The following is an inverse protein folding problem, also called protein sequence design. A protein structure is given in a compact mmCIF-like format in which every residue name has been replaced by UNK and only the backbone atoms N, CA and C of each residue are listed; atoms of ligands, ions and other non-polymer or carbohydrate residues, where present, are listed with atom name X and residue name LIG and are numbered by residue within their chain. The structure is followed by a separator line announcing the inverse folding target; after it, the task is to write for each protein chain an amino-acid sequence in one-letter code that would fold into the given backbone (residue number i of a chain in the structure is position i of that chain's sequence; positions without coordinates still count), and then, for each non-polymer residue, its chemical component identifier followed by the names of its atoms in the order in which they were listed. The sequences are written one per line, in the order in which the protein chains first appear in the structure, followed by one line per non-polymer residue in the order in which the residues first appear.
data_IF_069851969303
#
_entry.id   IF_069851969303
#
_cell.length_a   1.000
_cell.length_b   1.000
_cell.length_c   1.000
_cell.angle_alpha   90.00
_cell.angle_beta   90.00
_cell.angle_gamma   90.00
#
_symmetry.space_group_name_H-M   'P 1'
#
loop_
_entity.id
_entity.type
_entity.pdbx_description
1 polymer ?
#
# COMPACT_ATOMS: atom_id res chain seq x y z
N UNK A 1 34.44 34.84 61.05
CA UNK A 1 35.86 34.06 60.21
C UNK A 1 34.77 33.02 58.82
N UNK A 2 35.06 33.35 57.57
CA UNK A 2 34.88 32.58 56.11
C UNK A 2 34.87 31.20 56.29
N UNK A 3 32.96 30.41 55.77
CA UNK A 3 33.22 29.51 55.40
C UNK A 3 32.90 29.33 54.17
N UNK A 4 34.45 28.55 53.36
CA UNK A 4 34.06 28.18 51.76
C UNK A 4 33.24 27.05 51.37
N UNK A 5 32.81 27.71 50.47
CA UNK A 5 32.02 26.94 49.24
C UNK A 5 32.69 25.67 48.87
N UNK A 6 31.76 24.32 48.90
CA UNK A 6 31.29 23.43 47.72
C UNK A 6 30.55 22.61 47.31
N UNK A 7 29.54 22.39 46.99
CA UNK A 7 28.40 21.35 46.04
C UNK A 7 28.72 20.11 46.71
N UNK A 8 26.81 19.65 47.02
CA UNK A 8 26.21 18.29 45.92
C UNK A 8 24.94 18.42 45.86
N UNK A 9 24.21 18.41 44.69
CA UNK A 9 22.97 17.48 44.54
C UNK A 9 21.83 18.29 44.44
N UNK A 10 21.42 17.24 42.94
CA UNK A 10 19.90 17.38 42.99
C UNK A 10 19.54 17.99 41.49
N UNK A 11 19.55 17.67 40.44
CA UNK A 11 18.63 16.69 39.69
C UNK A 11 17.37 17.38 40.75
N UNK A 12 16.41 18.40 39.76
CA UNK A 12 14.84 18.08 39.34
C UNK A 12 14.00 19.71 38.73
N UNK A 13 13.82 19.21 37.16
CA UNK A 13 12.35 19.72 36.57
C UNK A 13 12.36 21.38 36.87
N UNK A 14 12.41 21.85 35.70
CA UNK A 14 11.56 23.35 35.41
C UNK A 14 11.57 23.28 33.76
N UNK A 15 10.58 22.94 33.40
CA UNK A 15 9.68 23.38 32.53
C UNK A 15 9.76 24.87 31.75
N UNK A 16 10.21 25.41 30.84
CA UNK A 16 10.05 27.17 30.64
C UNK A 16 8.83 26.71 30.16
N UNK A 17 7.97 27.51 30.20
CA UNK A 17 7.02 28.61 30.20
C UNK A 17 6.46 28.73 28.53
N UNK A 18 4.83 28.37 28.53
CA UNK A 18 4.36 29.46 27.39
C UNK A 18 4.78 30.48 27.18
N UNK A 19 5.30 30.59 26.11
CA UNK A 19 5.86 32.36 25.51
C UNK A 19 4.79 32.17 23.81
N UNK A 20 3.43 32.82 24.57
CA UNK A 20 2.55 33.68 23.27
C UNK A 20 3.17 34.17 22.09
N UNK A 21 3.22 34.29 20.90
CA UNK A 21 3.62 34.57 19.54
C UNK A 21 2.30 35.34 19.13
N UNK A 22 2.05 36.70 19.30
CA UNK A 22 1.26 36.91 18.82
C UNK A 22 0.75 37.18 17.15
N UNK A 23 -0.47 36.73 16.84
CA UNK A 23 -0.71 36.61 15.30
C UNK A 23 -0.49 38.06 14.60
N UNK A 24 0.32 37.88 13.99
CA UNK A 24 0.96 38.65 12.35
C UNK A 24 1.97 38.17 12.09
N UNK A 25 2.35 37.82 10.82
CA UNK A 25 3.76 37.50 10.30
C UNK A 25 4.50 36.03 10.25
N UNK A 26 3.84 35.37 9.20
CA UNK A 26 4.17 33.87 8.73
C UNK A 26 3.80 34.34 7.64
N UNK A 27 4.12 35.02 6.80
CA UNK A 27 4.25 34.93 5.26
C UNK A 27 5.37 35.41 4.56
N UNK A 28 5.87 34.30 3.99
CA UNK A 28 7.08 34.74 2.90
C UNK A 28 8.34 33.84 3.52
N UNK A 29 8.67 32.52 3.25
CA UNK A 29 9.93 32.05 2.32
C UNK A 29 9.75 30.57 2.59
N UNK A 30 9.18 29.86 1.31
CA UNK A 30 9.34 28.89 1.13
C UNK A 30 10.02 29.14 -0.54
N UNK A 31 10.99 29.17 -0.82
CA UNK A 31 11.87 29.40 -1.61
C UNK A 31 12.87 28.02 -2.11
N UNK A 32 12.46 27.24 -3.47
CA UNK A 32 13.47 26.34 -4.18
C UNK A 32 13.50 25.37 -3.10
N UNK A 33 12.83 24.43 -3.71
CA UNK A 33 13.04 23.12 -4.62
C UNK A 33 11.86 22.51 -5.70
N UNK A 34 11.16 23.99 -6.06
CA UNK A 34 10.30 23.57 -7.38
C UNK A 34 11.11 23.15 -8.70
N UNK A 35 10.81 21.82 -9.07
CA UNK A 35 11.39 21.75 -10.04
C UNK A 35 11.26 19.90 -10.59
N UNK A 36 10.57 19.81 -10.56
CA UNK A 36 9.36 18.86 -11.11
C UNK A 36 8.11 19.56 -11.37
N UNK A 37 7.86 20.81 -12.10
CA UNK A 37 6.41 21.42 -11.93
C UNK A 37 5.92 20.31 -13.15
N UNK A 38 5.39 19.62 -13.29
CA UNK A 38 4.07 19.20 -14.03
C UNK A 38 3.62 20.19 -14.42
N UNK A 39 3.46 20.74 -15.89
CA UNK A 39 2.75 21.85 -16.25
C UNK A 39 1.37 21.79 -16.00
N UNK A 40 1.05 22.77 -15.55
CA UNK A 40 -0.42 22.73 -14.80
C UNK A 40 -1.31 21.86 -16.07
N UNK A 41 -0.91 22.09 -17.64
CA UNK A 41 -1.46 21.48 -18.60
C UNK A 41 -1.66 19.64 -18.53
N UNK A 42 -0.77 19.51 -17.45
CA UNK A 42 -1.34 17.91 -17.61
C UNK A 42 -1.73 17.63 -16.05
N UNK A 43 -1.98 18.27 -15.06
CA UNK A 43 -2.38 18.47 -13.83
C UNK A 43 -3.94 17.78 -13.91
N UNK A 44 -4.35 18.53 -15.19
CA UNK A 44 -5.71 18.13 -15.84
C UNK A 44 -5.78 17.52 -16.70
N UNK A 45 -6.29 15.87 -16.08
CA UNK A 45 -6.52 15.22 -17.61
C UNK A 45 -7.58 15.44 -18.14
N UNK A 46 -7.72 16.06 -19.72
CA UNK A 46 -8.78 16.50 -20.48
C UNK A 46 -9.94 15.92 -20.14
N UNK A 47 -10.87 16.44 -19.94
CA UNK A 47 -12.30 15.88 -19.89
C UNK A 47 -12.39 14.67 -20.72
N UNK A 48 -12.10 13.17 -20.42
CA UNK A 48 -12.57 12.04 -21.47
C UNK A 48 -14.04 12.72 -21.62
N UNK A 49 -14.04 12.80 -23.13
CA UNK A 49 -15.36 13.16 -23.96
C UNK A 49 -16.19 11.91 -23.27
N UNK A 50 -17.20 12.63 -22.46
CA UNK A 50 -18.53 11.23 -21.86
C UNK A 50 -18.90 10.77 -22.89
N UNK A 51 -18.88 9.59 -23.36
CA UNK A 51 -20.23 8.95 -24.38
C UNK A 51 -21.20 9.55 -24.74
N UNK A 52 -21.31 10.29 -25.83
CA UNK A 52 -22.80 10.82 -25.86
C UNK A 52 -24.01 10.47 -24.72
N UNK A 53 -24.39 11.09 -24.26
CA UNK A 53 -26.09 10.55 -23.58
C UNK A 53 -26.99 10.52 -23.97
N UNK A 54 -26.98 9.17 -24.64
CA UNK A 54 -28.09 8.69 -25.43
C UNK A 54 -29.16 8.76 -24.46
N UNK A 55 -30.08 9.58 -25.05
CA UNK A 55 -31.04 9.29 -23.82
C UNK A 55 -31.96 8.21 -24.21
N UNK A 56 -32.48 7.17 -23.42
CA UNK A 56 -33.39 5.90 -23.68
C UNK A 56 -34.00 6.16 -24.36
N UNK A 57 -34.00 4.98 -25.30
CA UNK A 57 -35.34 5.11 -26.49
C UNK A 57 -36.71 5.70 -25.89
N UNK A 58 -37.34 6.66 -27.03
CA UNK A 58 -38.82 7.16 -26.24
C UNK A 58 -39.73 5.89 -26.26
N UNK A 59 -39.63 5.06 -27.02
CA UNK A 59 -40.38 3.80 -26.98
C UNK A 59 -39.44 2.34 -26.72
N UNK A 60 -40.11 1.12 -25.97
CA UNK A 60 -39.59 0.19 -25.66
C UNK A 60 -39.16 -0.48 -27.18
N UNK A 61 -37.87 -0.62 -27.44
CA UNK A 61 -37.31 -1.52 -28.23
C UNK A 61 -37.73 -2.69 -28.37
N UNK A 62 -38.52 -3.38 -29.84
CA UNK A 62 -38.98 -4.28 -30.01
C UNK A 62 -37.42 -6.11 -29.64
N UNK A 63 -37.63 -6.63 -28.74
CA UNK A 63 -36.52 -7.48 -28.75
C UNK A 63 -37.42 -9.09 -28.63
N UNK A 64 -36.42 -9.98 -29.22
CA UNK A 64 -36.66 -11.09 -29.03
C UNK A 64 -36.52 -11.65 -28.38
N UNK A 65 -37.18 -12.57 -26.93
CA UNK A 65 -36.34 -13.13 -26.45
C UNK A 65 -36.14 -14.79 -26.16
N UNK A 66 -35.47 -15.32 -26.84
CA UNK A 66 -34.93 -16.83 -27.17
C UNK A 66 -35.36 -17.34 -25.78
N UNK A 67 -36.48 -18.56 -25.31
CA UNK A 67 -35.89 -18.86 -24.15
C UNK A 67 -35.56 -20.83 -23.98
N UNK A 68 -34.48 -20.94 -24.97
CA UNK A 68 -33.39 -22.31 -25.27
C UNK A 68 -32.63 -22.09 -24.18
N UNK A 69 -32.52 -23.22 -23.38
CA UNK A 69 -31.60 -23.30 -22.40
C UNK A 69 -30.01 -23.42 -22.82
N UNK A 70 -29.92 -23.75 -24.43
CA UNK A 70 -28.86 -23.67 -24.64
C UNK A 70 -28.26 -22.48 -25.26
N UNK A 71 -28.95 -21.41 -25.48
CA UNK A 71 -28.31 -19.52 -25.23
C UNK A 71 -27.81 -19.45 -23.73
N UNK A 72 -29.21 -19.54 -22.60
CA UNK A 72 -29.19 -19.18 -21.45
C UNK A 72 -27.33 -19.19 -21.17
N UNK A 73 -26.55 -20.52 -21.37
CA UNK A 73 -25.21 -20.60 -20.76
C UNK A 73 -24.28 -19.39 -21.20
N UNK A 74 -24.51 -18.71 -22.15
CA UNK A 74 -23.93 -17.47 -22.73
C UNK A 74 -24.25 -16.23 -21.72
N UNK A 75 -25.60 -16.15 -21.29
CA UNK A 75 -25.79 -15.18 -20.12
C UNK A 75 -25.01 -15.48 -18.98
N UNK A 76 -25.25 -16.93 -18.49
CA UNK A 76 -24.73 -17.09 -17.19
C UNK A 76 -22.89 -16.84 -17.31
N UNK A 77 -22.17 -16.98 -18.03
CA UNK A 77 -21.02 -16.81 -18.59
C UNK A 77 -20.64 -15.40 -18.14
N UNK A 78 -21.52 -14.07 -18.57
CA UNK A 78 -21.10 -13.02 -18.22
C UNK A 78 -21.70 -12.31 -16.73
N UNK A 79 -22.20 -13.19 -16.13
CA UNK A 79 -22.47 -13.25 -14.36
C UNK A 79 -21.05 -13.03 -13.90
N UNK A 80 -20.56 -12.11 -13.34
CA UNK A 80 -19.17 -12.33 -12.45
C UNK A 80 -19.31 -13.28 -11.54
N UNK A 81 -18.59 -14.37 -10.87
CA UNK A 81 -18.31 -15.03 -9.70
C UNK A 81 -17.98 -14.08 -8.55
N UNK A 82 -19.34 -14.65 -7.77
CA UNK A 82 -19.41 -14.20 -6.11
C UNK A 82 -17.79 -14.05 -5.06
N UNK A 83 -17.23 -15.50 -5.77
CA UNK A 83 -16.29 -15.89 -4.92
C UNK A 83 -14.76 -16.03 -5.75
N UNK A 84 -14.03 -16.12 -5.32
CA UNK A 84 -12.63 -16.03 -5.78
C UNK A 84 -12.21 -17.66 -5.99
N UNK A 85 -12.27 -17.85 -7.43
CA UNK A 85 -11.60 -19.09 -7.00
C UNK A 85 -10.50 -19.68 -6.37
N UNK A 86 -10.58 -21.16 -6.04
CA UNK A 86 -8.87 -21.51 -5.40
C UNK A 86 -7.94 -21.52 -6.57
N UNK A 87 -6.83 -21.71 -6.37
CA UNK A 87 -6.13 -21.55 -7.48
C UNK A 87 -5.59 -23.63 -7.48
N UNK A 88 -5.40 -23.96 -8.99
CA UNK A 88 -5.24 -25.13 -8.93
C UNK A 88 -3.81 -25.71 -8.83
N UNK A 89 -3.74 -26.50 -8.43
CA UNK A 89 -2.63 -26.85 -7.34
C UNK A 89 -1.45 -27.81 -8.88
N UNK A 90 -0.21 -27.04 -9.46
CA UNK A 90 0.54 -27.65 -10.91
C UNK A 90 1.97 -27.43 -10.18
N UNK A 91 2.38 -28.53 -10.86
CA UNK A 91 3.75 -28.56 -10.88
C UNK A 91 4.55 -27.20 -11.38
N UNK A 92 3.91 -26.55 -12.71
CA UNK A 92 4.64 -25.35 -12.83
C UNK A 92 3.75 -24.15 -13.33
N UNK A 93 3.98 -22.97 -13.16
CA UNK A 93 3.32 -22.11 -13.21
C UNK A 93 4.27 -20.94 -14.39
N UNK A 94 3.46 -20.21 -15.08
CA UNK A 94 4.09 -19.63 -16.58
C UNK A 94 3.98 -18.28 -15.73
N UNK A 95 3.17 -17.53 -15.04
CA UNK A 95 3.39 -16.36 -14.35
C UNK A 95 3.96 -16.18 -13.60
N UNK A 96 4.98 -17.59 -13.13
CA UNK A 96 5.74 -17.36 -11.75
C UNK A 96 5.38 -17.46 -10.08
N UNK A 97 3.77 -17.30 -10.21
CA UNK A 97 2.88 -17.66 -9.06
C UNK A 97 3.23 -19.19 -8.39
N UNK A 98 3.58 -19.19 -7.07
CA UNK A 98 3.90 -20.34 -6.62
C UNK A 98 2.85 -20.41 -4.90
N UNK A 99 2.28 -21.13 -5.15
CA UNK A 99 1.60 -22.00 -3.75
C UNK A 99 2.38 -21.76 -2.83
N UNK A 100 1.50 -21.71 -1.77
CA UNK A 100 1.92 -21.53 0.05
C UNK A 100 2.58 -22.93 0.30
N UNK A 101 3.70 -22.67 0.49
CA UNK A 101 4.06 -24.10 1.10
C UNK A 101 3.58 -24.17 2.72
N UNK A 102 3.69 -25.30 2.97
CA UNK A 102 3.18 -25.89 4.44
C UNK A 102 4.47 -25.62 5.45
N UNK A 103 4.96 -24.69 6.05
CA UNK A 103 5.74 -24.32 6.61
C UNK A 103 5.67 -23.75 7.98
N UNK A 104 6.53 -24.83 9.01
CA UNK A 104 6.05 -23.90 10.45
C UNK A 104 6.89 -23.19 10.88
N UNK A 105 6.11 -21.61 10.82
CA UNK A 105 6.71 -20.63 11.24
C UNK A 105 6.57 -19.81 12.48
N UNK A 106 7.52 -19.20 13.38
CA UNK A 106 6.55 -18.12 14.45
C UNK A 106 5.40 -17.62 13.94
N UNK A 107 5.31 -17.10 12.81
CA UNK A 107 4.23 -16.36 12.59
C UNK A 107 3.71 -16.69 11.48
N UNK A 108 2.84 -16.33 10.72
CA UNK A 108 1.95 -16.82 9.78
C UNK A 108 1.84 -15.14 8.82
N UNK A 109 1.97 -15.15 7.25
CA UNK A 109 1.48 -14.07 6.57
C UNK A 109 0.11 -14.82 5.86
N UNK A 110 -0.94 -13.69 5.84
CA UNK A 110 -1.96 -14.25 5.07
C UNK A 110 -1.81 -13.38 3.95
N UNK A 111 -2.11 -14.51 2.67
CA UNK A 111 -1.78 -14.17 1.42
C UNK A 111 -3.60 -13.15 0.96
N UNK A 112 -3.49 -12.07 0.13
CA UNK A 112 -4.62 -11.29 -0.02
C UNK A 112 -5.31 -12.37 -0.74
N UNK A 113 -6.69 -11.78 -0.92
CA UNK A 113 -8.07 -12.82 -1.50
C UNK A 113 -7.86 -13.43 -2.65
N UNK A 114 -6.85 -12.52 -3.50
CA UNK A 114 -6.45 -12.94 -4.82
C UNK A 114 -5.34 -13.85 -4.72
N UNK A 115 -5.22 -14.30 -3.47
CA UNK A 115 -3.77 -15.55 -3.66
C UNK A 115 -2.09 -14.49 -3.97
N UNK A 116 -2.08 -13.78 -3.46
CA UNK A 116 -0.89 -12.99 -3.37
C UNK A 116 -0.03 -12.48 -1.92
N UNK A 117 1.31 -12.30 -2.31
CA UNK A 117 1.79 -12.10 -0.89
C UNK A 117 2.18 -10.90 -0.02
N UNK A 118 2.48 -10.89 0.98
CA UNK A 118 2.03 -9.83 1.88
C UNK A 118 3.62 -9.66 2.62
N UNK A 119 4.30 -8.70 3.59
CA UNK A 119 5.33 -8.43 4.03
C UNK A 119 5.13 -8.47 5.70
N UNK A 120 6.36 -9.09 6.14
CA UNK A 120 6.48 -8.89 7.68
C UNK A 120 7.74 -8.06 7.91
N UNK A 121 8.18 -7.51 9.21
CA UNK A 121 9.11 -6.28 8.89
C UNK A 121 10.30 -6.68 9.37
N UNK A 122 10.81 -7.02 11.20
CA UNK A 122 12.05 -7.77 11.54
C UNK A 122 12.83 -8.33 10.07
N UNK A 123 12.58 -9.05 10.14
CA UNK A 123 13.20 -10.10 9.33
C UNK A 123 13.61 -9.56 8.20
N UNK A 124 12.05 -8.88 7.43
CA UNK A 124 12.72 -8.37 6.39
C UNK A 124 13.36 -7.34 6.19
N UNK A 125 13.62 -6.80 6.95
CA UNK A 125 14.29 -5.45 7.26
C UNK A 125 16.37 -6.45 7.15
N UNK A 126 16.01 -7.09 7.80
CA UNK A 126 17.41 -7.72 8.24
C UNK A 126 18.09 -8.11 6.64
N UNK A 127 16.90 -8.66 5.89
CA UNK A 127 17.47 -9.40 4.48
C UNK A 127 17.37 -8.05 3.87
N UNK A 128 16.81 -7.38 3.98
CA UNK A 128 16.53 -6.30 2.79
C UNK A 128 18.25 -5.52 3.15
N UNK A 129 18.65 -5.23 4.69
CA UNK A 129 19.89 -3.96 5.16
C UNK A 129 20.93 -4.97 4.55
N UNK A 130 20.68 -6.06 4.78
CA UNK A 130 22.03 -6.88 4.41
C UNK A 130 22.21 -7.04 2.74
N UNK A 131 21.27 -7.02 1.50
CA UNK A 131 21.35 -7.42 0.21
C UNK A 131 21.88 -6.12 -0.08
N UNK A 132 21.46 -4.62 0.59
CA UNK A 132 22.04 -3.22 -0.16
C UNK A 132 22.65 -2.92 0.53
N UNK A 133 23.38 -3.53 1.69
CA UNK A 133 24.47 -2.41 2.72
C UNK A 133 23.74 -1.24 3.42
N UNK A 134 22.48 -0.82 3.51
CA UNK A 134 22.14 0.05 3.33
C UNK A 134 20.90 0.32 4.79
N UNK A 135 20.33 0.82 5.28
CA UNK A 135 19.51 0.99 6.18
C UNK A 135 18.18 1.74 5.42
N UNK A 136 17.28 0.90 5.79
CA UNK A 136 15.80 1.13 4.94
C UNK A 136 14.86 1.88 5.48
N UNK A 137 14.48 2.85 5.74
CA UNK A 137 13.23 3.36 6.48
C UNK A 137 11.97 2.77 6.12
N UNK A 138 11.69 2.30 7.36
CA UNK A 138 10.31 1.45 7.23
C UNK A 138 9.20 2.15 7.89
N UNK A 139 7.55 1.72 8.16
CA UNK A 139 6.80 2.11 9.20
C UNK A 139 5.84 0.72 9.04
N UNK A 140 5.73 0.44 10.70
CA UNK A 140 4.67 0.03 10.18
C UNK A 140 3.67 0.08 10.57
N UNK A 141 2.17 -0.56 10.55
CA UNK A 141 1.12 -0.21 10.56
C UNK A 141 0.13 -1.71 11.64
N UNK A 142 0.83 -1.98 12.81
CA UNK A 142 -0.06 -3.06 12.79
C UNK A 142 -1.54 -3.10 12.72
N UNK A 143 -2.55 -2.46 12.82
CA UNK A 143 -4.02 -2.52 12.63
C UNK A 143 -4.26 -2.47 11.44
N UNK A 144 -3.89 -2.91 10.64
CA UNK A 144 -3.72 -2.77 9.23
C UNK A 144 -2.77 -4.06 8.29
N UNK A 145 -1.78 -4.21 9.45
CA UNK A 145 -1.03 -5.17 9.37
C UNK A 145 0.25 -4.90 7.80
N UNK A 146 0.69 -3.78 7.92
CA UNK A 146 0.78 -3.55 6.73
C UNK A 146 2.32 -2.61 6.97
N UNK A 147 3.40 -2.87 6.21
CA UNK A 147 4.43 -2.28 6.40
C UNK A 147 4.97 -1.41 4.94
N UNK A 148 5.00 -0.07 5.44
CA UNK A 148 5.58 0.53 4.46
C UNK A 148 6.86 0.66 4.02
N UNK A 149 7.89 0.46 3.05
CA UNK A 149 9.30 0.56 2.43
C UNK A 149 9.81 1.59 1.74
N UNK A 150 10.81 2.68 2.03
CA UNK A 150 10.68 3.71 1.71
C UNK A 150 11.86 2.97 0.60
N UNK A 151 11.61 3.05 -0.85
CA UNK A 151 12.05 2.53 -2.00
C UNK A 151 11.23 1.30 -3.04
N UNK A 152 12.29 0.95 -4.06
CA UNK A 152 11.75 -0.40 -5.20
C UNK A 152 12.56 -1.60 -4.58
N UNK A 153 11.65 -2.12 -3.87
CA UNK A 153 12.13 -3.20 -2.99
C UNK A 153 11.81 -4.69 -3.31
N UNK A 154 10.50 -3.92 -4.59
CA UNK A 154 9.30 -5.14 -4.55
C UNK A 154 10.00 -6.61 -4.73
N UNK A 155 10.56 -6.30 -6.22
CA UNK A 155 11.61 -8.13 -6.41
C UNK A 155 12.10 -8.74 -5.21
N UNK A 156 12.79 -7.80 -4.20
CA UNK A 156 13.26 -8.63 -3.37
C UNK A 156 12.71 -9.18 -2.43
N UNK A 157 11.42 -8.44 -1.75
CA UNK A 157 10.88 -8.75 -1.24
C UNK A 157 10.08 -10.43 -1.24
N UNK A 158 9.48 -10.17 -3.00
CA UNK A 158 9.05 -11.42 -3.06
C UNK A 158 9.79 -12.81 -3.33
N UNK A 159 11.19 -12.47 -3.37
CA UNK A 159 12.33 -13.33 -3.56
C UNK A 159 12.21 -14.11 -2.24
N UNK A 160 12.38 -13.07 -1.14
CA UNK A 160 12.17 -13.26 0.11
C UNK A 160 11.36 -14.31 0.74
N UNK A 161 10.23 -13.87 0.53
CA UNK A 161 9.43 -14.62 0.81
C UNK A 161 9.22 -15.69 0.61
N UNK A 162 8.95 -15.95 -0.68
CA UNK A 162 9.34 -17.29 -1.89
C UNK A 162 10.36 -18.09 -1.24
N UNK A 163 11.12 -17.56 -0.64
CA UNK A 163 12.43 -18.64 -0.24
C UNK A 163 11.57 -18.97 1.45
N UNK A 164 10.89 -18.01 2.18
CA UNK A 164 10.10 -18.71 3.62
C UNK A 164 9.19 -19.54 3.05
N UNK A 165 8.50 -19.56 1.61
CA UNK A 165 7.14 -20.28 1.40
C UNK A 165 6.19 -19.66 1.99
N UNK A 166 5.67 -18.37 2.23
CA UNK A 166 4.86 -17.85 1.77
C UNK A 166 4.42 -17.87 1.17
#
# INVERSE_FOLDING_TARGET
MASILKTSASRLLLYPRFLQLSSSQALLKLHTLDSYIIPPSLRNPSPIPKSPVEEPPREPIEYEVSQSPEEWKYVERLIPPVEVPEPIKKDWYPSGWKPPATVNQPYFIRRTKNHMLNALNEDLLSYLEKKHQKSIVSHVNEVTCCIWLKGDYVRDVEEWMLSKGF
#
